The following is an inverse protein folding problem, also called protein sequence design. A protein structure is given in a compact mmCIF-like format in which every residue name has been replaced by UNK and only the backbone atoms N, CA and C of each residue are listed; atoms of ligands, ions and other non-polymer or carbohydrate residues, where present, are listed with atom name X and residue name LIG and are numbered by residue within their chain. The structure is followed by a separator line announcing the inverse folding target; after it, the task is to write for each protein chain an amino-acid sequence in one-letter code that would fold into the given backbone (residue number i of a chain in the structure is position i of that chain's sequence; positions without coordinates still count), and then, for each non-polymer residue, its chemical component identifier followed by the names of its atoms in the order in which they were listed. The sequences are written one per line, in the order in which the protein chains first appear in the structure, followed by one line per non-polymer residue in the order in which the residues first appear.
data_IF_717853687524
#
_entry.id   IF_717853687524
#
_cell.length_a   1.000
_cell.length_b   1.000
_cell.length_c   1.000
_cell.angle_alpha   90.00
_cell.angle_beta   90.00
_cell.angle_gamma   90.00
#
_symmetry.space_group_name_H-M   'P 1'
#
loop_
_entity.id
_entity.type
_entity.pdbx_description
1 polymer ?
#
# COMPACT_ATOMS: atom_id res chain seq x y z
N UNK A 1 -7.48 12.19 4.21
CA UNK A 1 -7.42 12.96 3.26
C UNK A 1 -6.48 14.22 3.62
N UNK A 2 -6.42 14.88 4.98
CA UNK A 2 -5.20 15.91 5.11
C UNK A 2 -4.26 14.87 4.90
N UNK A 3 -4.05 13.80 5.46
CA UNK A 3 -2.68 13.23 5.83
C UNK A 3 -2.01 12.39 4.26
N UNK A 4 -3.01 11.97 3.74
CA UNK A 4 -2.62 11.64 1.96
C UNK A 4 -2.59 13.09 1.11
N UNK A 5 -2.59 13.58 1.24
CA UNK A 5 -2.57 15.25 0.85
C UNK A 5 -0.96 15.41 0.88
N UNK A 6 -0.68 15.40 2.29
CA UNK A 6 0.50 16.04 3.05
C UNK A 6 1.40 14.86 2.03
N UNK A 7 1.36 13.33 2.36
CA UNK A 7 2.14 12.36 1.78
C UNK A 7 2.44 12.44 0.62
N UNK A 8 1.38 12.98 -0.42
CA UNK A 8 1.75 13.50 -1.71
C UNK A 8 2.50 14.18 -1.83
N UNK A 9 2.37 15.23 -1.34
CA UNK A 9 3.14 16.83 -1.01
C UNK A 9 4.98 16.23 -0.86
N UNK A 10 4.92 15.90 0.59
CA UNK A 10 6.10 15.42 1.17
C UNK A 10 6.50 14.36 0.06
N UNK A 11 6.31 13.35 -0.33
CA UNK A 11 6.75 12.47 -1.73
C UNK A 11 7.25 13.24 -2.75
N UNK A 12 6.30 13.95 -3.27
CA UNK A 12 6.69 14.85 -4.47
C UNK A 12 8.11 15.61 -4.09
N UNK A 13 8.11 16.72 -3.25
CA UNK A 13 9.25 17.38 -2.15
C UNK A 13 10.41 16.33 -2.20
N UNK A 14 10.33 15.28 -2.24
CA UNK A 14 11.29 14.40 -1.55
C UNK A 14 11.67 13.51 -3.05
N UNK A 15 10.82 13.34 -3.80
CA UNK A 15 10.99 13.24 -5.18
C UNK A 15 12.69 14.29 -6.00
N UNK A 16 12.19 15.27 -5.92
CA UNK A 16 12.78 16.14 -6.72
C UNK A 16 14.02 16.54 -5.75
N UNK A 17 14.41 16.44 -4.86
CA UNK A 17 15.89 16.30 -4.05
C UNK A 17 16.05 15.25 -4.34
N UNK A 18 15.82 13.50 -4.37
CA UNK A 18 16.44 12.66 -4.80
C UNK A 18 16.91 13.03 -5.92
N UNK A 19 16.54 13.92 -7.29
CA UNK A 19 16.55 13.87 -8.69
C UNK A 19 18.07 15.12 -8.64
N UNK A 20 18.31 15.80 -7.61
CA UNK A 20 19.04 16.93 -8.10
C UNK A 20 20.63 15.66 -6.82
N UNK A 21 20.12 15.09 -6.26
CA UNK A 21 21.38 14.08 -5.17
C UNK A 21 21.69 12.87 -6.24
N UNK A 22 20.97 12.38 -6.73
CA UNK A 22 20.92 11.21 -8.05
C UNK A 22 21.95 11.57 -9.40
N UNK A 23 21.70 12.81 -9.57
CA UNK A 23 21.91 13.60 -10.55
C UNK A 23 21.20 13.37 -12.37
N UNK A 24 20.37 12.73 -12.34
CA UNK A 24 19.61 11.66 -12.92
C UNK A 24 18.18 12.16 -13.60
N UNK A 25 19.20 13.23 -14.22
CA UNK A 25 18.18 13.61 -15.70
C UNK A 25 18.29 13.18 -16.66
N UNK A 26 16.99 12.16 -16.82
CA UNK A 26 16.75 10.99 -18.23
C UNK A 26 17.04 12.52 -19.55
N UNK A 27 18.32 11.93 -19.95
CA UNK A 27 19.20 12.46 -21.19
C UNK A 27 18.29 12.24 -22.58
N UNK A 28 16.95 11.87 -22.44
CA UNK A 28 15.78 11.96 -23.85
C UNK A 28 14.46 12.03 -23.03
N UNK A 29 14.12 13.14 -22.32
CA UNK A 29 12.49 12.73 -21.91
C UNK A 29 11.83 12.64 -23.45
N UNK A 30 11.41 11.51 -24.22
CA UNK A 30 10.70 11.21 -24.69
C UNK A 30 9.30 11.61 -24.20
N UNK A 31 8.16 12.27 -25.36
CA UNK A 31 7.22 12.82 -24.95
C UNK A 31 6.11 11.89 -24.67
N UNK A 32 6.37 10.60 -25.41
CA UNK A 32 5.97 9.39 -24.49
C UNK A 32 5.93 9.05 -23.52
N UNK A 33 7.47 8.87 -22.59
CA UNK A 33 7.51 8.61 -21.34
C UNK A 33 7.15 9.47 -20.24
N UNK A 34 6.88 11.00 -20.18
CA UNK A 34 6.48 12.44 -19.83
C UNK A 34 5.03 11.75 -19.76
N UNK A 35 4.20 11.62 -21.02
CA UNK A 35 3.11 11.23 -20.72
C UNK A 35 2.87 9.88 -19.80
N UNK A 36 3.12 8.66 -19.90
CA UNK A 36 3.05 7.51 -19.18
C UNK A 36 3.42 7.64 -17.97
N UNK A 37 4.20 8.72 -17.33
CA UNK A 37 4.76 8.99 -15.91
C UNK A 37 3.09 9.99 -15.26
N UNK A 38 2.96 10.50 -15.87
CA UNK A 38 1.36 11.57 -15.82
C UNK A 38 0.44 10.59 -15.27
N UNK A 39 0.34 9.46 -16.68
CA UNK A 39 -1.26 9.24 -16.35
C UNK A 39 -0.81 8.09 -15.41
N UNK A 40 0.10 7.38 -14.95
CA UNK A 40 0.53 6.69 -13.89
C UNK A 40 0.36 7.24 -12.90
N UNK A 41 1.11 8.66 -12.13
CA UNK A 41 0.71 9.81 -11.19
C UNK A 41 -1.02 9.95 -10.88
N UNK A 42 -1.62 10.62 -11.69
CA UNK A 42 -2.96 10.97 -11.69
C UNK A 42 -4.05 9.61 -11.61
N UNK A 43 -3.98 8.51 -12.48
CA UNK A 43 -4.52 7.34 -12.57
C UNK A 43 -4.39 6.84 -11.49
N UNK A 44 -3.39 5.95 -11.12
CA UNK A 44 -2.69 4.70 -10.33
C UNK A 44 -2.57 5.63 -9.13
N UNK A 45 -2.53 6.39 -8.94
CA UNK A 45 -2.02 7.22 -7.55
C UNK A 45 -2.75 7.91 -7.30
N UNK A 46 -3.00 9.03 -7.81
CA UNK A 46 -4.47 10.27 -7.12
C UNK A 46 -5.13 9.92 -6.94
N UNK A 47 -6.23 9.01 -7.98
CA UNK A 47 -7.25 8.29 -7.93
C UNK A 47 -7.60 7.18 -7.19
N UNK A 48 -6.73 6.54 -6.98
CA UNK A 48 -5.99 5.25 -6.12
C UNK A 48 -6.48 5.61 -4.85
N UNK A 49 -5.27 6.49 -4.27
CA UNK A 49 -5.04 6.92 -2.87
C UNK A 49 -6.28 7.64 -2.57
N UNK A 50 -7.66 8.55 -3.59
CA UNK A 50 -8.55 8.81 -3.18
C UNK A 50 -9.64 8.01 -2.72
N UNK A 51 -9.94 7.10 -3.64
CA UNK A 51 -10.54 5.77 -3.60
C UNK A 51 -10.36 5.33 -2.24
N UNK A 52 -8.64 5.18 -1.97
CA UNK A 52 -8.27 4.47 -0.91
C UNK A 52 -8.52 5.22 0.48
N UNK A 53 -8.50 6.70 0.74
CA UNK A 53 -8.72 7.43 1.59
C UNK A 53 -10.51 7.45 1.58
N UNK A 54 -11.36 7.33 1.01
CA UNK A 54 -12.88 7.11 1.10
C UNK A 54 -13.16 5.75 1.63
N UNK A 55 -12.90 4.92 0.81
CA UNK A 55 -12.56 3.65 1.57
C UNK A 55 -12.40 2.89 3.30
N UNK A 56 -11.38 4.09 3.63
CA UNK A 56 -11.04 3.75 5.07
C UNK A 56 -11.70 4.99 5.93
N UNK A 57 -12.60 5.57 5.15
CA UNK A 57 -13.61 6.25 5.82
C UNK A 57 -15.05 5.90 6.42
N UNK A 58 -15.25 4.91 5.34
CA UNK A 58 -16.84 4.03 5.48
C UNK A 58 -16.49 2.95 6.29
N UNK A 59 -15.54 2.36 6.24
CA UNK A 59 -15.08 1.28 6.77
C UNK A 59 -14.12 1.35 8.12
N UNK A 60 -14.42 0.34 9.00
CA UNK A 60 -13.68 0.25 10.55
C UNK A 60 -11.86 0.08 10.16
N UNK A 61 -10.90 0.67 10.59
CA UNK A 61 -9.43 1.02 10.30
C UNK A 61 -8.63 -0.60 10.57
N UNK A 62 -9.18 -1.17 10.97
CA UNK A 62 -9.38 -2.57 10.93
C UNK A 62 -9.07 -3.30 9.64
N UNK A 63 -10.34 -3.43 9.34
CA UNK A 63 -10.55 -4.04 7.84
C UNK A 63 -10.10 -3.39 6.93
N UNK A 64 -9.79 -2.06 7.10
CA UNK A 64 -9.19 -1.08 5.60
C UNK A 64 -8.41 -1.70 5.50
N UNK A 65 -7.14 -1.89 6.82
CA UNK A 65 -5.98 -1.63 6.85
C UNK A 65 -5.83 -3.63 5.82
N UNK A 66 -6.61 -4.33 6.56
CA UNK A 66 -6.31 -5.73 5.82
C UNK A 66 -6.83 -5.75 3.81
N UNK A 67 -8.02 -5.09 4.06
CA UNK A 67 -8.09 -4.80 2.25
C UNK A 67 -6.46 -3.89 2.02
N UNK A 68 -5.99 -3.19 2.04
CA UNK A 68 -4.99 -2.92 1.74
C UNK A 68 -3.65 -3.74 1.75
N UNK A 69 -3.31 -4.91 3.12
CA UNK A 69 -2.08 -5.89 2.78
C UNK A 69 -2.42 -6.95 1.35
N UNK A 70 -3.90 -6.97 1.32
CA UNK A 70 -4.49 -8.13 0.34
C UNK A 70 -3.68 -7.27 -0.81
N UNK A 71 -4.33 -6.21 -1.32
CA UNK A 71 -4.22 -5.29 -2.39
C UNK A 71 -2.42 -5.64 -3.24
N UNK A 72 -1.39 -5.71 -1.92
CA UNK A 72 -0.18 -6.63 -2.41
C UNK A 72 -0.17 -7.69 -3.02
N UNK A 73 -0.51 -8.93 -2.14
CA UNK A 73 -1.41 -10.33 -2.73
C UNK A 73 -2.09 -10.27 -3.75
N UNK A 74 -2.86 -9.69 -4.03
CA UNK A 74 -3.36 -9.62 -5.22
C UNK A 74 -2.62 -9.31 -6.49
N UNK A 75 -1.62 -8.21 -6.39
CA UNK A 75 -0.57 -7.71 -7.14
C UNK A 75 0.32 -8.59 -7.09
N UNK A 76 0.83 -9.20 -6.21
CA UNK A 76 1.66 -10.81 -6.56
C UNK A 76 1.30 -11.25 -7.49
N UNK A 77 -0.28 -12.18 -7.33
CA UNK A 77 -0.99 -13.51 -7.96
C UNK A 77 -1.00 -12.56 -9.39
N UNK A 78 -1.31 -11.65 -9.91
CA UNK A 78 -1.65 -10.94 -10.77
C UNK A 78 0.15 -11.00 -12.02
N UNK A 79 0.87 -10.21 -11.19
CA UNK A 79 2.05 -10.42 -11.80
C UNK A 79 2.92 -11.76 -11.75
N UNK A 80 2.44 -12.85 -11.28
CA UNK A 80 2.70 -14.54 -11.77
C UNK A 80 2.13 -14.62 -12.94
N UNK A 81 0.63 -14.25 -12.59
CA UNK A 81 -0.43 -14.62 -13.78
C UNK A 81 -0.14 -14.17 -15.08
N UNK A 82 0.37 -13.17 -15.09
CA UNK A 82 0.15 -12.01 -16.56
C UNK A 82 1.75 -11.87 -16.40
N UNK A 83 2.75 -11.87 -16.28
CA UNK A 83 4.18 -11.98 -16.34
C UNK A 83 5.11 -13.24 -17.18
N UNK A 84 4.60 -14.40 -17.01
CA UNK A 84 4.47 -15.68 -17.68
C UNK A 84 6.05 -16.08 -16.91
N UNK A 85 6.89 -15.29 -16.02
CA UNK A 85 8.26 -15.20 -15.66
C UNK A 85 8.54 -16.47 -14.70
N UNK A 86 9.47 -17.27 -15.14
CA UNK A 86 9.65 -18.36 -14.31
C UNK A 86 9.67 -18.15 -12.79
N UNK A 87 8.64 -18.45 -12.00
CA UNK A 87 8.34 -18.53 -10.65
C UNK A 87 9.71 -18.35 -9.79
N UNK A 88 10.67 -17.88 -9.58
CA UNK A 88 11.17 -17.57 -8.66
C UNK A 88 10.97 -18.28 -7.10
N UNK A 89 11.38 -19.28 -6.73
CA UNK A 89 11.60 -19.87 -5.18
C UNK A 89 11.12 -18.22 -4.26
N UNK A 90 11.74 -17.73 -4.25
CA UNK A 90 11.51 -16.47 -3.38
C UNK A 90 10.06 -15.60 -3.84
N UNK A 91 9.25 -15.84 -4.57
CA UNK A 91 7.69 -15.41 -5.14
C UNK A 91 7.10 -16.13 -3.85
N UNK A 92 7.34 -17.68 -4.61
CA UNK A 92 5.95 -18.55 -3.76
C UNK A 92 6.45 -18.55 -2.07
N UNK A 93 7.84 -18.14 -1.49
CA UNK A 93 8.06 -17.98 0.14
C UNK A 93 7.18 -16.75 0.61
N UNK A 94 7.61 -15.63 -0.16
CA UNK A 94 7.11 -14.54 -0.14
C UNK A 94 5.07 -14.38 -0.14
N UNK A 95 4.94 -15.00 -0.85
CA UNK A 95 3.21 -15.38 -1.01
C UNK A 95 2.75 -16.29 0.37
N UNK A 96 3.62 -17.12 0.62
CA UNK A 96 3.09 -18.07 1.76
C UNK A 96 3.07 -16.75 3.26
N UNK A 97 4.33 -15.99 3.23
CA UNK A 97 4.78 -15.51 4.45
C UNK A 97 3.22 -14.29 4.58
N UNK A 98 2.61 -13.74 3.46
CA UNK A 98 2.01 -13.08 3.64
C UNK A 98 0.58 -13.64 3.58
N UNK A 99 0.19 -14.35 3.38
CA UNK A 99 -0.95 -15.23 3.44
C UNK A 99 -1.18 -15.69 5.37
N UNK A 100 -0.06 -16.02 5.66
CA UNK A 100 0.14 -16.00 7.18
C UNK A 100 0.40 -15.20 7.66
N UNK A 101 0.46 -13.94 7.46
CA UNK A 101 0.36 -12.71 7.92
C UNK A 101 -1.41 -12.35 8.31
N UNK A 102 -2.23 -12.55 7.17
CA UNK A 102 -3.28 -11.75 6.72
C UNK A 102 -4.34 -12.88 7.82
N UNK A 103 -4.05 -14.03 7.92
CA UNK A 103 -4.73 -15.18 8.64
C UNK A 103 -4.64 -14.94 10.15
N UNK A 104 -3.06 -14.47 10.45
CA UNK A 104 -3.19 -14.24 12.10
C UNK A 104 -3.35 -12.75 12.33
N UNK A 105 -3.44 -11.69 10.98
CA UNK A 105 -4.35 -10.25 11.28
C UNK A 105 -5.81 -10.61 11.60
N UNK A 106 -6.41 -11.35 11.13
CA UNK A 106 -8.05 -11.85 11.40
C UNK A 106 -8.40 -12.55 13.06
N UNK A 107 -7.30 -12.92 13.28
CA UNK A 107 -7.48 -13.53 14.82
C UNK A 107 -7.49 -12.55 16.01
N UNK A 108 -8.15 -11.24 15.94
CA UNK A 108 -8.24 -10.05 16.25
C UNK A 108 -8.14 -10.70 17.99
N UNK A 109 -6.95 -10.26 18.74
CA UNK A 109 -6.98 -10.68 20.23
C UNK A 109 -6.92 -9.29 20.47
N UNK A 110 -7.73 -8.36 20.04
CA UNK A 110 -8.14 -7.11 20.94
C UNK A 110 -9.71 -7.03 22.01
N UNK A 111 -10.20 -8.02 21.55
CA UNK A 111 -11.44 -8.45 22.21
C UNK A 111 -11.63 -8.63 23.56
N UNK A 112 -10.63 -9.43 24.41
CA UNK A 112 -9.96 -10.13 25.60
C UNK A 112 -9.52 -8.84 26.45
N UNK A 113 -9.32 -7.46 25.81
CA UNK A 113 -8.37 -6.41 26.79
C UNK A 113 -9.29 -5.35 27.53
N UNK A 114 -10.33 -5.12 26.49
CA UNK A 114 -11.87 -4.04 27.18
C UNK A 114 -12.19 -4.72 28.22
N UNK A 115 -13.19 -5.96 28.43
CA UNK A 115 -13.87 -6.44 29.14
C UNK A 115 -12.67 -6.60 30.31
N UNK A 116 -11.80 -6.60 29.98
CA UNK A 116 -11.08 -7.29 31.81
C UNK A 116 -10.86 -6.08 32.35
N UNK A 117 -10.43 -4.60 31.86
CA UNK A 117 -10.42 -3.10 32.36
C UNK A 117 -11.81 -3.01 32.61
N UNK A 118 -13.18 -2.91 32.37
CA UNK A 118 -13.75 -2.56 32.59
C UNK A 118 -14.55 -3.49 33.79
N UNK A 119 -14.20 -4.97 34.18
CA UNK A 119 -14.68 -5.21 34.91
C UNK A 119 -14.22 -5.35 36.21
N UNK A 120 -12.92 -4.62 36.41
CA UNK A 120 -11.91 -4.36 37.61
C UNK A 120 -11.52 -3.21 37.34
N UNK A 121 -12.53 -2.19 37.93
CA UNK A 121 -12.32 -1.07 38.86
C UNK A 121 -11.83 -0.86 40.33
N UNK A 122 -12.57 -2.16 40.84
CA UNK A 122 -12.24 -2.19 42.27
C UNK A 122 -11.40 -3.12 42.80
N UNK A 123 -10.29 -3.03 42.46
CA UNK A 123 -9.12 -3.89 43.94
C UNK A 123 -7.87 -2.41 43.75
#
# INVERSE_FOLDING_TARGET
MLLTMLQICVTGILGWISVFVTGGFPHSISLAAAGNVLYLAIFSTAVCLSLQSIGLKYINATVGTIILSLESVFGVVFSVLLFKEEITIKMAMGFVVIFIAIILSQFDFTKTVDEKIVENPEN
#
